data_IF_336618333402
#
_entry.id   IF_336618333402
#
_cell.length_a   1.000
_cell.length_b   1.000
_cell.length_c   1.000
_cell.angle_alpha   90.00
_cell.angle_beta   90.00
_cell.angle_gamma   90.00
#
_symmetry.space_group_name_H-M   'P 1'
#
loop_
_entity.id
_entity.type
_entity.pdbx_description
1 polymer ?
#
# COMPACT_ATOMS: atom_id res chain seq x y z
N UNK A 1 -15.90 -24.44 -9.59
CA UNK A 1 -15.98 -24.33 -11.08
C UNK A 1 -14.70 -24.86 -11.63
N UNK A 2 -14.02 -26.03 -12.28
CA UNK A 2 -13.34 -26.51 -12.30
C UNK A 2 -13.03 -25.94 -14.12
N UNK A 3 -12.07 -24.99 -14.05
CA UNK A 3 -11.73 -24.69 -15.78
C UNK A 3 -10.64 -25.21 -16.25
N UNK A 4 -11.15 -25.48 -17.39
CA UNK A 4 -9.62 -26.98 -17.98
C UNK A 4 -9.19 -26.03 -19.35
N UNK A 5 -7.64 -25.89 -18.92
CA UNK A 5 -7.11 -24.67 -20.03
C UNK A 5 -6.58 -26.13 -20.75
N UNK A 6 -6.66 -25.93 -22.30
CA UNK A 6 -5.96 -27.40 -23.17
C UNK A 6 -4.53 -27.79 -22.91
N UNK A 7 -3.53 -26.98 -22.16
CA UNK A 7 -2.15 -27.08 -22.10
C UNK A 7 -1.93 -27.64 -20.34
N UNK A 8 -2.85 -26.99 -19.45
CA UNK A 8 -2.42 -27.07 -17.85
C UNK A 8 -3.47 -28.47 -17.04
N UNK A 9 -4.29 -28.81 -17.40
CA UNK A 9 -4.95 -29.38 -16.79
C UNK A 9 -6.23 -28.52 -16.23
N UNK A 10 -7.32 -29.64 -15.39
CA UNK A 10 -7.97 -28.69 -14.33
C UNK A 10 -7.73 -27.90 -13.34
N UNK A 11 -7.65 -26.75 -13.61
CA UNK A 11 -7.10 -25.67 -12.48
C UNK A 11 -8.66 -25.17 -11.92
N UNK A 12 -8.47 -25.84 -9.79
CA UNK A 12 -9.71 -24.88 -9.14
C UNK A 12 -9.74 -23.86 -9.68
N UNK A 13 -10.35 -22.95 -9.86
CA UNK A 13 -11.02 -21.57 -10.12
C UNK A 13 -10.50 -21.38 -8.67
N UNK A 14 -11.15 -21.81 -7.40
CA UNK A 14 -11.21 -20.96 -6.65
C UNK A 14 -9.40 -21.06 -5.57
N UNK A 15 -8.59 -22.22 -6.20
CA UNK A 15 -7.01 -22.30 -5.68
C UNK A 15 -6.01 -21.31 -6.66
N UNK A 16 -6.51 -20.83 -7.49
CA UNK A 16 -5.79 -19.62 -8.37
C UNK A 16 -6.36 -18.29 -8.18
N UNK A 17 -7.33 -18.21 -7.23
CA UNK A 17 -7.87 -16.76 -7.14
C UNK A 17 -7.36 -16.05 -5.95
N UNK A 18 -6.76 -16.75 -5.26
CA UNK A 18 -6.22 -15.94 -3.67
C UNK A 18 -4.93 -15.48 -4.35
N UNK A 19 -3.75 -16.45 -5.06
CA UNK A 19 -2.54 -15.77 -5.25
C UNK A 19 -2.89 -14.21 -6.17
N UNK A 20 -3.58 -14.75 -7.26
CA UNK A 20 -4.27 -13.33 -8.15
C UNK A 20 -4.87 -11.93 -7.45
N UNK A 21 -5.18 -12.17 -6.38
CA UNK A 21 -6.03 -11.46 -5.64
C UNK A 21 -4.72 -10.97 -4.93
N UNK A 22 -4.05 -11.91 -4.05
CA UNK A 22 -2.92 -10.79 -3.08
C UNK A 22 -1.61 -10.69 -4.07
N UNK A 23 -1.47 -10.99 -5.28
CA UNK A 23 -0.78 -10.07 -6.22
C UNK A 23 -1.03 -8.69 -6.62
N UNK A 24 -2.55 -8.68 -7.27
CA UNK A 24 -3.17 -7.50 -7.48
C UNK A 24 -3.32 -6.30 -6.35
N UNK A 25 -3.75 -7.03 -5.22
CA UNK A 25 -4.09 -5.61 -4.43
C UNK A 25 -2.96 -5.87 -3.80
N UNK A 26 -1.56 -6.34 -3.29
CA UNK A 26 -0.32 -6.38 -2.56
C UNK A 26 0.44 -5.67 -3.76
N UNK A 27 0.74 -5.81 -4.84
CA UNK A 27 1.26 -4.97 -6.10
C UNK A 27 0.72 -3.80 -5.98
N UNK A 28 -0.55 -2.76 -5.47
CA UNK A 28 -1.21 -2.09 -6.41
C UNK A 28 -0.64 -1.02 -5.02
N UNK A 29 -0.52 -1.68 -3.25
CA UNK A 29 -0.90 -1.23 -2.26
C UNK A 29 0.82 -0.79 -2.07
N UNK A 30 1.72 -1.07 -2.92
CA UNK A 30 3.42 -1.54 -2.34
C UNK A 30 3.54 -0.15 -3.30
N UNK A 31 2.83 0.33 -4.28
CA UNK A 31 2.85 1.95 -4.67
C UNK A 31 2.24 2.75 -4.17
N UNK A 32 2.51 3.00 -2.72
CA UNK A 32 1.79 3.60 -1.83
C UNK A 32 2.46 5.32 -2.05
N UNK A 33 2.18 6.27 -2.57
CA UNK A 33 2.85 7.66 -2.37
C UNK A 33 3.62 8.32 -1.22
N UNK A 34 2.70 7.81 -0.30
CA UNK A 34 3.44 7.68 1.43
C UNK A 34 4.81 7.48 1.63
N UNK A 35 4.62 5.76 1.57
CA UNK A 35 5.74 5.16 1.23
C UNK A 35 6.91 5.74 0.68
N UNK A 36 6.19 5.97 -0.88
CA UNK A 36 7.56 6.18 -1.24
C UNK A 36 8.03 7.42 -1.14
N UNK A 37 7.35 8.56 -0.31
CA UNK A 37 8.09 10.02 -0.47
C UNK A 37 8.55 9.86 1.06
N UNK A 38 8.39 9.06 2.22
CA UNK A 38 8.89 8.91 3.06
C UNK A 38 10.58 8.29 3.15
N UNK A 39 10.54 7.34 2.26
CA UNK A 39 11.32 6.55 2.14
C UNK A 39 12.77 7.30 1.03
N UNK A 40 12.10 8.08 -0.16
CA UNK A 40 13.17 8.88 -1.29
C UNK A 40 13.51 9.82 -0.60
N UNK A 41 12.62 10.71 0.60
CA UNK A 41 13.42 11.51 1.37
C UNK A 41 14.07 11.46 2.21
N UNK A 42 14.09 10.51 3.03
CA UNK A 42 15.22 10.16 4.34
C UNK A 42 16.62 9.86 3.21
N UNK A 43 16.23 8.62 2.27
CA UNK A 43 17.19 8.40 1.56
C UNK A 43 18.22 8.94 0.91
N UNK A 44 17.32 10.38 0.30
CA UNK A 44 17.88 11.45 -0.35
C UNK A 44 18.93 12.41 0.42
N UNK A 45 18.52 12.67 2.01
CA UNK A 45 19.40 12.99 3.22
C UNK A 45 20.51 12.38 3.55
N UNK A 46 20.48 11.09 3.44
CA UNK A 46 21.74 9.65 3.58
C UNK A 46 22.46 9.87 2.34
N UNK A 47 22.56 10.58 1.31
CA UNK A 47 23.47 10.58 0.13
C UNK A 47 24.48 11.42 0.51
N UNK A 48 23.80 12.85 1.56
CA UNK A 48 24.87 13.39 1.76
C UNK A 48 25.80 13.18 2.85
N UNK A 49 25.36 11.86 3.03
CA UNK A 49 26.28 11.49 4.28
C UNK A 49 27.16 10.17 3.66
N UNK A 50 27.36 10.21 2.24
CA UNK A 50 28.40 10.04 1.38
C UNK A 50 28.76 8.09 1.94
N UNK A 51 27.71 7.42 2.38
CA UNK A 51 28.12 6.00 2.84
C UNK A 51 26.58 5.42 2.42
N UNK A 52 27.58 4.30 1.44
CA UNK A 52 26.37 3.25 1.18
C UNK A 52 26.20 2.25 2.29
N UNK A 53 27.00 1.82 3.07
CA UNK A 53 26.56 1.63 4.11
C UNK A 53 25.22 1.63 4.73
N UNK A 54 25.27 2.89 5.37
CA UNK A 54 24.51 3.67 6.11
C UNK A 54 23.11 3.80 5.73
N UNK A 55 23.02 3.94 3.87
CA UNK A 55 22.29 4.06 3.27
C UNK A 55 21.42 3.09 3.57
N UNK A 56 21.91 1.44 2.91
CA UNK A 56 21.86 -0.03 3.28
C UNK A 56 21.31 0.03 4.42
N UNK A 57 21.83 0.07 5.31
CA UNK A 57 21.14 -0.37 6.70
C UNK A 57 19.85 0.08 7.11
N UNK A 58 20.18 1.57 6.80
CA UNK A 58 19.03 2.57 7.37
C UNK A 58 17.62 2.46 6.38
N UNK A 59 18.07 2.13 5.65
CA UNK A 59 16.69 2.00 3.97
C UNK A 59 16.02 0.56 4.52
N UNK A 60 17.03 -0.38 4.90
CA UNK A 60 16.63 -1.89 5.02
C UNK A 60 16.07 -1.76 6.06
N UNK A 61 16.18 -1.20 7.25
CA UNK A 61 15.40 -0.91 8.30
C UNK A 61 14.13 -0.44 7.98
N UNK A 62 14.28 0.83 7.76
CA UNK A 62 12.75 1.23 7.79
C UNK A 62 11.97 0.43 6.75
N UNK A 63 12.24 -0.14 5.75
CA UNK A 63 11.63 -0.83 5.10
C UNK A 63 11.03 -2.64 5.95
N UNK A 64 11.54 -3.35 6.41
CA UNK A 64 11.74 -4.21 7.43
C UNK A 64 10.64 -3.83 8.44
N UNK A 65 10.64 -2.93 9.31
CA UNK A 65 9.66 -2.30 10.23
C UNK A 65 8.50 -1.53 9.36
N UNK A 66 8.43 -1.24 8.22
CA UNK A 66 7.31 -0.79 7.61
C UNK A 66 6.53 -1.98 7.27
N UNK A 67 7.15 -3.37 6.84
CA UNK A 67 6.53 -4.41 6.66
C UNK A 67 5.87 -5.30 7.65
N UNK A 68 6.90 -5.39 8.97
CA UNK A 68 6.16 -5.71 9.81
C UNK A 68 4.89 -4.91 10.80
N UNK A 69 4.91 -3.32 10.98
CA UNK A 69 4.15 -3.14 11.00
C UNK A 69 2.66 -3.03 10.26
N UNK A 70 3.06 -3.15 9.30
CA UNK A 70 1.88 -3.33 8.13
C UNK A 70 0.76 -4.83 8.57
N UNK A 71 1.79 -5.90 8.80
CA UNK A 71 1.35 -7.36 8.81
C UNK A 71 0.87 -7.22 10.32
N UNK A 72 1.32 -6.64 11.33
CA UNK A 72 0.48 -6.56 12.29
C UNK A 72 -0.73 -5.97 12.24
N UNK A 73 -0.69 -4.96 11.88
CA UNK A 73 -2.17 -4.24 11.04
C UNK A 73 -2.89 -4.93 10.74
N UNK A 74 -2.82 -5.94 9.53
CA UNK A 74 -3.35 -6.80 8.76
C UNK A 74 -3.70 -8.12 9.30
N UNK A 75 -2.94 -8.39 10.54
CA UNK A 75 -3.19 -9.48 11.31
C UNK A 75 -4.11 -9.03 12.28
N UNK A 76 -4.01 -7.78 12.76
CA UNK A 76 -5.60 -7.12 13.95
C UNK A 76 -6.74 -7.33 13.15
N UNK A 77 -7.12 -6.81 12.10
CA UNK A 77 -7.82 -6.86 11.00
C UNK A 77 -8.26 -8.07 10.79
N UNK A 78 -7.78 -8.88 10.37
CA UNK A 78 -8.24 -10.53 10.03
C UNK A 78 -8.88 -11.18 11.52
N UNK A 79 -8.13 -10.46 12.18
CA UNK A 79 -8.29 -11.20 13.28
C UNK A 79 -10.01 -10.74 14.08
N UNK A 80 -10.35 -8.98 13.95
CA UNK A 80 -11.63 -8.69 13.89
C UNK A 80 -12.92 -9.25 12.81
N UNK A 81 -12.14 -9.26 11.19
CA UNK A 81 -13.44 -10.07 10.79
C UNK A 81 -13.39 -11.51 10.85
N UNK A 82 -12.37 -12.17 11.26
CA UNK A 82 -12.78 -14.02 12.51
C UNK A 82 -13.61 -13.93 13.35
N UNK A 83 -13.85 -12.85 14.36
CA UNK A 83 -14.05 -13.04 15.40
C UNK A 83 -15.77 -11.96 15.01
N UNK A 84 -15.77 -11.22 13.98
CA UNK A 84 -16.83 -10.98 13.96
C UNK A 84 -17.74 -11.52 12.78
N UNK A 85 -17.20 -12.85 12.19
CA UNK A 85 -18.06 -13.54 11.40
C UNK A 85 -18.38 -12.80 10.04
N UNK A 86 -19.38 -13.58 9.55
CA UNK A 86 -20.22 -12.69 8.21
C UNK A 86 -21.01 -11.88 8.77
N UNK A 87 -21.11 -10.92 9.69
CA UNK A 87 -21.45 -9.44 9.87
C UNK A 87 -21.54 -8.59 8.32
N UNK A 88 -22.57 -8.74 7.97
CA UNK A 88 -22.77 -7.82 7.03
C UNK A 88 -22.82 -6.31 7.55
N UNK A 89 -22.79 -5.71 8.55
CA UNK A 89 -21.99 -4.72 9.35
C UNK A 89 -21.14 -4.31 9.10
N UNK A 90 -20.08 -5.28 9.61
CA UNK A 90 -18.69 -4.85 9.39
C UNK A 90 -18.06 -5.49 7.68
N UNK A 91 -18.54 -6.00 7.08
CA UNK A 91 -18.34 -6.07 5.82
C UNK A 91 -18.48 -4.39 4.92
N UNK A 92 -19.92 -4.11 5.70
CA UNK A 92 -20.16 -2.54 4.66
C UNK A 92 -19.27 -1.21 5.53
N UNK A 93 -19.07 -1.80 6.45
CA UNK A 93 -17.78 -0.80 7.34
C UNK A 93 -16.73 -0.46 6.44
N UNK A 94 -16.23 -1.92 5.84
CA UNK A 94 -15.31 -1.98 5.47
C UNK A 94 -15.14 -1.25 3.92
N UNK A 95 -15.97 -1.72 3.71
CA UNK A 95 -16.85 -1.09 1.72
C UNK A 95 -16.74 0.58 2.32
N UNK A 96 -17.42 0.91 3.09
CA UNK A 96 -17.81 2.78 3.18
C UNK A 96 -15.97 2.68 3.81
N UNK A 97 -15.13 3.00 4.40
CA UNK A 97 -13.97 3.16 4.18
C UNK A 97 -13.69 2.84 3.27
N UNK A 98 -13.09 1.52 2.50
CA UNK A 98 -12.93 1.66 1.05
C UNK A 98 -13.42 2.56 0.41
N UNK A 99 -14.55 3.28 0.14
CA UNK A 99 -14.87 4.19 -0.94
C UNK A 99 -14.62 5.67 -0.30
N UNK A 100 -14.53 5.96 0.89
CA UNK A 100 -14.10 7.15 1.10
C UNK A 100 -12.70 7.79 1.23
N UNK A 101 -11.85 6.42 1.57
CA UNK A 101 -10.57 6.41 1.06
C UNK A 101 -10.06 6.88 -0.93
N UNK A 102 -11.31 6.61 -1.91
CA UNK A 102 -11.04 6.12 -2.85
C UNK A 102 -11.73 7.94 -3.19
N UNK A 103 -12.49 8.24 -2.88
CA UNK A 103 -13.16 9.56 -2.68
C UNK A 103 -12.09 10.68 -2.85
N UNK A 104 -11.30 10.53 -1.48
CA UNK A 104 -10.64 11.42 -0.79
C UNK A 104 -9.25 11.54 -1.91
N UNK A 105 -8.95 9.94 -2.26
CA UNK A 105 -7.60 10.14 -3.03
C UNK A 105 -7.96 10.40 -4.59
N UNK A 106 -8.88 10.00 -5.08
CA UNK A 106 -9.29 10.62 -6.76
C UNK A 106 -9.47 12.57 -6.79
N UNK A 107 -9.97 12.78 -5.20
CA UNK A 107 -10.43 14.30 -5.20
C UNK A 107 -8.88 15.06 -5.09
N UNK A 108 -7.75 14.07 -4.79
CA UNK A 108 -6.22 14.90 -4.04
C UNK A 108 -5.84 14.90 -5.83
N UNK A 109 -5.87 14.13 -6.42
CA UNK A 109 -5.52 13.91 -7.81
C UNK A 109 -6.29 15.63 -8.43
N UNK A 110 -7.05 15.68 -8.46
CA UNK A 110 -8.17 17.07 -8.59
C UNK A 110 -7.85 18.52 -8.23
N UNK A 111 -7.92 18.42 -6.80
CA UNK A 111 -7.46 19.30 -5.78
C UNK A 111 -6.40 19.01 -4.76
N UNK A 112 -5.63 18.64 -5.04
CA UNK A 112 -4.15 18.61 -4.22
C UNK A 112 -4.05 19.37 -2.93
N UNK A 113 -4.15 18.87 -1.42
CA UNK A 113 -4.31 19.82 -0.41
C UNK A 113 -5.39 20.85 -0.23
N UNK A 114 -6.62 20.49 -1.21
CA UNK A 114 -7.95 20.89 -0.83
C UNK A 114 -8.95 20.39 0.27
N UNK A 115 -8.83 20.90 1.09
CA UNK A 115 -10.07 20.43 2.38
C UNK A 115 -9.18 18.95 2.45
N UNK A 116 -10.40 18.28 2.98
CA UNK A 116 -9.75 16.93 4.25
C UNK A 116 -8.92 16.30 2.71
N UNK A 117 -7.49 15.75 3.51
CA UNK A 117 -6.85 15.24 2.39
C UNK A 117 -5.98 13.53 2.87
N UNK A 118 -5.58 12.89 2.23
CA UNK A 118 -5.08 11.20 3.43
C UNK A 118 -4.09 11.77 2.96
N UNK A 119 -3.16 12.73 2.16
CA UNK A 119 -1.79 13.16 2.28
C UNK A 119 -1.17 13.80 3.72
N UNK A 120 0.35 13.42 3.86
CA UNK A 120 0.92 14.08 5.29
C UNK A 120 0.53 15.28 5.57
N UNK A 121 -0.33 15.40 6.38
CA UNK A 121 -0.74 17.04 7.14
C UNK A 121 0.47 17.94 6.94
N UNK A 122 0.58 19.18 6.40
CA UNK A 122 1.92 19.70 6.39
C UNK A 122 2.28 20.79 7.74
N UNK A 123 1.36 20.17 8.59
CA UNK A 123 1.73 21.09 9.93
C UNK A 123 2.61 20.26 10.15
N UNK A 124 2.48 18.33 10.06
CA UNK A 124 2.96 17.10 10.59
C UNK A 124 4.54 17.18 9.76
N UNK A 125 4.71 17.67 8.58
CA UNK A 125 6.11 17.12 8.22
C UNK A 125 7.05 18.02 8.11
N UNK A 126 6.91 19.14 9.12
CA UNK A 126 8.25 19.67 10.18
C UNK A 126 8.95 18.85 11.24
N UNK A 127 7.90 18.05 11.80
CA UNK A 127 8.53 17.19 13.10
C UNK A 127 8.92 16.05 12.19
N UNK A 128 8.34 15.57 10.94
CA UNK A 128 8.72 14.16 10.43
C UNK A 128 10.01 14.87 10.05
N UNK A 129 10.66 15.91 9.19
CA UNK A 129 11.25 16.25 8.80
C UNK A 129 12.74 16.41 9.75
N UNK A 130 12.20 16.93 10.90
CA UNK A 130 12.87 17.18 12.28
C UNK A 130 13.58 15.27 12.62
N UNK A 131 12.90 14.70 12.63
CA UNK A 131 12.82 12.93 12.64
C UNK A 131 14.00 12.56 11.91
N UNK A 132 13.74 12.81 10.57
CA UNK A 132 14.68 12.44 9.43
C UNK A 132 16.04 13.13 9.35
N UNK A 133 16.14 14.40 10.05
CA UNK A 133 17.33 14.93 10.01
C UNK A 133 18.12 14.60 11.12
N UNK A 134 17.31 14.09 12.37
CA UNK A 134 17.96 13.31 13.41
C UNK A 134 18.35 11.51 13.14
N UNK A 135 18.30 10.93 12.41
CA UNK A 135 18.74 9.96 11.65
C UNK A 135 19.85 10.20 11.57
N UNK A 136 19.96 11.25 10.68
CA UNK A 136 21.48 10.90 9.70
C UNK A 136 22.02 12.06 10.59
N UNK A 137 21.74 13.13 11.35
CA UNK A 137 22.97 13.35 12.64
C UNK A 137 23.66 13.09 13.37
N UNK A 138 22.78 11.62 13.83
CA UNK A 138 23.35 10.63 15.16
C UNK A 138 24.39 9.85 14.29
N UNK A 139 25.85 10.50 14.89
CA UNK A 139 27.36 9.66 14.26
C UNK A 139 27.39 8.44 14.61
N UNK A 140 26.57 7.98 15.72
CA UNK A 140 26.68 6.16 15.56
C UNK A 140 25.35 5.52 15.16
N UNK A 141 26.14 4.31 14.46
CA UNK A 141 24.89 3.82 13.97
C UNK A 141 23.25 3.09 15.23
N UNK A 142 23.62 2.70 16.15
CA UNK A 142 22.43 2.51 17.01
C UNK A 142 21.44 3.60 17.40
N UNK A 143 21.70 4.91 17.79
CA UNK A 143 20.46 5.67 17.67
C UNK A 143 19.95 6.16 16.53
N UNK A 144 21.03 5.97 15.27
CA UNK A 144 20.24 6.35 13.79
C UNK A 144 19.73 4.96 13.64
N UNK A 145 19.37 3.74 13.79
CA UNK A 145 18.46 2.64 13.94
C UNK A 145 17.43 2.93 14.33
N UNK A 146 17.74 3.25 16.08
CA UNK A 146 16.17 3.54 17.05
C UNK A 146 15.36 4.25 16.39
N UNK A 147 15.95 5.66 15.87
CA UNK A 147 15.46 6.99 14.89
C UNK A 147 14.76 6.37 13.68
N UNK A 148 15.09 5.68 12.97
CA UNK A 148 14.68 4.76 11.60
C UNK A 148 13.36 4.11 12.23
N UNK A 149 13.72 3.17 12.96
CA UNK A 149 12.68 2.28 13.48
C UNK A 149 11.13 3.35 13.68
N UNK A 150 11.35 4.39 14.61
CA UNK A 150 10.28 5.18 15.25
C UNK A 150 10.07 5.88 14.28
N UNK A 151 10.66 6.39 12.77
CA UNK A 151 10.38 6.88 11.86
C UNK A 151 9.37 6.11 11.11
N UNK A 152 10.03 4.92 11.03
CA UNK A 152 9.08 3.63 10.02
C UNK A 152 7.70 3.66 10.70
N UNK A 153 7.55 3.57 12.05
CA UNK A 153 6.36 3.50 12.88
C UNK A 153 5.36 4.90 12.63
N UNK A 154 5.65 5.74 12.68
CA UNK A 154 4.62 7.05 12.10
C UNK A 154 4.62 7.42 10.67
N UNK A 155 5.56 7.01 9.76
CA UNK A 155 5.09 6.95 8.67
C UNK A 155 4.61 5.80 7.85
N UNK A 156 4.46 4.71 8.65
CA UNK A 156 3.47 3.63 8.27
C UNK A 156 1.59 4.19 8.83
N UNK A 157 1.99 4.64 10.40
CA UNK A 157 0.67 5.26 10.81
C UNK A 157 0.20 6.17 10.02
N UNK A 158 0.44 6.88 9.27
CA UNK A 158 0.21 8.14 8.23
C UNK A 158 -0.07 7.24 6.65
N UNK A 159 0.59 5.97 6.55
CA UNK A 159 0.31 5.26 5.50
C UNK A 159 -0.95 4.92 5.49
N UNK A 160 -1.60 3.79 7.10
CA UNK A 160 -2.28 3.38 7.04
C UNK A 160 -3.70 4.26 6.26
N UNK A 161 -3.62 5.39 6.68
CA UNK A 161 -4.51 6.46 6.57
C UNK A 161 -4.93 6.47 4.95
N UNK A 162 -3.59 6.74 4.46
CA UNK A 162 -3.90 6.46 2.84
C UNK A 162 -4.36 5.03 1.82
N UNK A 163 -4.12 3.98 2.48
CA UNK A 163 -4.81 2.72 2.33
C UNK A 163 -4.89 2.02 2.87
N UNK A 164 -5.62 2.24 4.00
CA UNK A 164 -6.01 1.22 4.99
C UNK A 164 -7.66 0.29 4.13
N UNK A 165 -7.44 0.83 2.96
CA UNK A 165 -8.94 0.04 2.34
C UNK A 165 -8.20 -1.27 1.93
N UNK A 166 -6.96 -0.96 1.07
CA UNK A 166 -6.72 -2.65 0.66
C UNK A 166 -6.27 -3.58 1.36
N UNK A 167 -5.86 -3.37 2.67
CA UNK A 167 -5.41 -4.37 3.94
C UNK A 167 -6.84 -4.50 4.27
N UNK A 168 -7.79 -4.15 4.37
CA UNK A 168 -9.15 -4.60 4.78
C UNK A 168 -10.30 -4.98 3.96
N UNK A 169 -9.61 -5.08 2.44
CA UNK A 169 -10.51 -5.55 1.05
C UNK A 169 -9.97 -7.11 1.71
N UNK A 170 -8.49 -7.12 1.61
CA UNK A 170 -8.03 -8.24 1.32
C UNK A 170 -8.41 -9.48 2.80
N UNK A 171 -7.58 -8.83 3.76
CA UNK A 171 -8.00 -9.45 5.08
C UNK A 171 -9.50 -9.99 5.23
N UNK A 172 -10.61 -9.25 4.46
CA UNK A 172 -12.20 -9.46 4.54
C UNK A 172 -12.23 -10.65 3.20
N UNK A 173 -11.18 -10.44 2.00
CA UNK A 173 -11.45 -11.62 1.27
C UNK A 173 -10.59 -12.57 1.48
N UNK A 174 -10.24 -12.98 2.41
CA UNK A 174 -9.33 -14.09 3.57
C UNK A 174 -10.61 -14.80 3.91
N UNK A 175 -10.58 -14.26 4.54
CA UNK A 175 -12.12 -14.74 5.54
C UNK A 175 -13.51 -15.36 4.86
N UNK A 176 -13.62 -15.08 3.45
CA UNK A 176 -14.26 -15.50 2.45
C UNK A 176 -13.71 -16.92 1.87
N UNK A 177 -12.53 -17.15 1.99
CA UNK A 177 -11.66 -18.19 1.47
C UNK A 177 -11.68 -19.29 2.57
N UNK A 178 -12.32 -19.48 3.22
CA UNK A 178 -12.19 -20.82 4.50
C UNK A 178 -11.26 -21.48 4.49
N UNK A 179 -10.14 -21.08 4.64
CA UNK A 179 -8.50 -21.32 4.87
C UNK A 179 -8.55 -21.85 6.57
N UNK A 180 -7.49 -22.53 6.65
CA UNK A 180 -6.80 -23.29 7.86
C UNK A 180 -6.31 -21.78 8.55
N UNK A 181 -6.25 -22.25 9.69
CA UNK A 181 -5.62 -20.59 10.76
C UNK A 181 -4.26 -20.60 10.37
N UNK A 182 -3.42 -21.43 10.38
CA UNK A 182 -2.00 -20.77 9.50
C UNK A 182 -1.89 -19.99 8.38
N UNK A 183 -2.86 -20.67 7.22
CA UNK A 183 -2.85 -20.45 6.29
C UNK A 183 -3.24 -18.80 5.85
N UNK A 184 -4.01 -18.54 6.51
CA UNK A 184 -4.61 -17.03 6.95
C UNK A 184 -3.36 -16.20 6.85
N UNK A 185 -2.17 -16.79 7.56
CA UNK A 185 -1.13 -16.09 8.66
C UNK A 185 -0.19 -16.20 7.10
N UNK A 186 0.23 -17.07 6.68
CA UNK A 186 0.61 -17.14 5.66
C UNK A 186 0.79 -16.26 4.16
N UNK A 187 -0.91 -16.40 3.89
CA UNK A 187 -1.01 -15.05 2.94
C UNK A 187 -1.28 -13.98 3.60
N UNK A 188 -1.35 -13.21 4.71
CA UNK A 188 -0.52 -11.89 5.28
C UNK A 188 0.40 -12.06 4.82
N UNK A 189 1.75 -13.18 4.96
CA UNK A 189 2.89 -12.64 4.93
C UNK A 189 3.46 -12.44 3.30
N UNK A 190 3.06 -13.65 3.19
CA UNK A 190 2.97 -13.22 0.91
C UNK A 190 2.58 -12.06 0.55
N UNK A 191 1.37 -11.19 1.32
CA UNK A 191 0.88 -10.05 0.87
C UNK A 191 2.16 -9.06 1.07
N UNK A 192 2.66 -9.45 2.33
CA UNK A 192 3.76 -8.27 2.97
C UNK A 192 5.24 -8.89 2.25
N UNK A 193 5.50 -9.65 2.06
CA UNK A 193 6.68 -9.87 0.85
C UNK A 193 6.32 -8.93 -0.22
N UNK A 194 5.19 -9.68 -1.35
CA UNK A 194 4.76 -8.74 -2.53
C UNK A 194 4.99 -6.99 -2.13
N UNK A 195 4.38 -6.24 -1.25
CA UNK A 195 4.13 -4.63 -0.65
C UNK A 195 5.39 -4.00 -0.36
N UNK A 196 6.39 -5.16 0.45
CA UNK A 196 7.85 -4.53 0.62
C UNK A 196 8.93 -4.30 -0.81
N UNK A 197 8.96 -5.68 -1.80
CA UNK A 197 9.22 -5.47 -3.01
C UNK A 197 10.04 -3.77 -3.42
N UNK A 198 8.81 -3.57 -3.80
CA UNK A 198 9.04 -2.12 -4.38
C UNK A 198 10.10 -0.84 -3.60
N UNK A 199 10.15 -0.83 -2.29
CA UNK A 199 10.94 -0.46 -0.99
C UNK A 199 11.94 -0.83 -1.71
N UNK A 200 11.92 -1.87 -1.39
CA UNK A 200 13.56 -2.87 -1.56
C UNK A 200 14.21 -2.29 -2.12
N UNK A 201 13.16 -2.39 -3.88
CA UNK A 201 14.23 -2.11 -4.98
C UNK A 201 14.66 -0.57 -4.81
N UNK A 202 13.76 0.23 -4.55
CA UNK A 202 14.15 1.62 -4.19
C UNK A 202 14.96 1.69 -3.28
N UNK A 203 15.33 1.00 -2.29
CA UNK A 203 16.69 1.47 -1.73
C UNK A 203 18.18 0.93 -2.16
N UNK A 204 17.74 -0.62 -3.30
CA UNK A 204 18.75 -1.22 -3.77
C UNK A 204 19.20 -0.13 -4.75
N UNK A 205 18.85 0.41 -5.83
CA UNK A 205 18.70 1.48 -6.78
C UNK A 205 19.62 2.71 -5.66
N UNK A 206 19.38 3.41 -4.85
CA UNK A 206 19.72 4.35 -4.13
C UNK A 206 21.42 3.57 -3.72
N UNK A 207 21.71 2.90 -3.02
CA UNK A 207 22.69 2.55 -2.54
C UNK A 207 23.65 2.29 -3.72
N UNK A 208 23.01 1.82 -4.99
CA UNK A 208 23.74 1.51 -5.79
C UNK A 208 24.38 2.94 -7.35
N UNK A 209 23.40 3.55 -7.02
CA UNK A 209 23.15 4.61 -7.72
C UNK A 209 24.10 5.68 -7.00
N UNK A 210 24.02 5.33 -5.50
CA UNK A 210 24.45 7.12 -4.65
C UNK A 210 23.68 8.65 -5.50
N UNK A 211 22.45 7.92 -6.04
CA UNK A 211 21.59 9.40 -7.12
C UNK A 211 20.13 8.90 -6.41
N UNK A 212 19.56 9.84 -5.74
CA UNK A 212 18.10 10.29 -5.92
C UNK A 212 17.52 11.05 -6.97
N UNK A 213 16.16 10.39 -7.73
CA UNK A 213 15.26 10.50 -8.23
C UNK A 213 14.22 10.80 -7.17
N UNK A 214 13.68 11.89 -6.65
CA UNK A 214 12.61 12.35 -6.05
C UNK A 214 11.65 12.43 -6.83
N UNK A 215 10.42 11.41 -6.39
CA UNK A 215 9.02 11.53 -7.01
C UNK A 215 8.35 13.05 -7.39
N UNK A 216 8.51 12.76 -8.17
CA UNK A 216 7.27 14.57 -8.78
C UNK A 216 6.02 14.60 -8.13
N UNK A 217 5.69 15.55 -7.85
CA UNK A 217 4.43 15.55 -7.19
C UNK A 217 3.45 15.55 -8.15
N UNK A 218 3.63 15.16 -9.40
CA UNK A 218 2.75 14.60 -10.92
C UNK A 218 2.77 13.15 -10.43
N UNK A 219 4.06 12.60 -10.49
CA UNK A 219 3.60 11.34 -10.34
C UNK A 219 3.06 10.97 -9.35
N UNK A 220 3.20 11.67 -8.13
CA UNK A 220 2.57 10.96 -6.81
C UNK A 220 0.87 11.12 -6.68
N UNK A 221 0.36 12.40 -7.49
CA UNK A 221 -1.36 12.35 -7.47
C UNK A 221 -1.64 11.71 -8.38
N UNK A 222 -0.70 11.44 -9.96
CA UNK A 222 -1.04 10.11 -10.55
C UNK A 222 -1.21 8.64 -10.10
N UNK A 223 -0.26 8.44 -8.89
CA UNK A 223 -0.60 6.99 -8.16
C UNK A 223 -1.85 6.85 -7.12
N UNK A 224 -1.76 8.26 -6.49
CA UNK A 224 -3.50 8.55 -5.67
C UNK A 224 -4.39 8.52 -6.52
N UNK A 225 -4.54 8.15 -8.45
CA UNK A 225 -5.87 8.76 -8.97
C UNK A 225 -6.26 6.94 -9.51
N UNK A 226 -4.68 6.21 -9.42
CA UNK A 226 -4.95 4.90 -9.44
C UNK A 226 -5.24 4.24 -8.60
N UNK A 227 -4.98 4.72 -7.30
CA UNK A 227 -5.56 3.91 -5.93
C UNK A 227 -6.62 4.60 -5.84
N UNK A 228 -6.79 5.59 -5.78
CA UNK A 228 -8.48 5.57 -5.48
C UNK A 228 -9.68 5.10 -6.85
N UNK A 229 -9.18 5.02 -7.90
CA UNK A 229 -10.30 4.04 -8.89
C UNK A 229 -9.82 2.71 -8.09
N UNK A 230 -8.98 2.22 -7.90
CA UNK A 230 -8.96 0.73 -7.63
C UNK A 230 -9.99 0.38 -6.04
N UNK A 231 -9.39 1.37 -5.16
CA UNK A 231 -10.25 1.48 -4.04
C UNK A 231 -12.10 1.82 -3.79
N UNK A 232 -11.99 2.53 -5.20
CA UNK A 232 -13.49 2.57 -5.57
C UNK A 232 -14.28 1.29 -5.88
N UNK A 233 -13.50 0.40 -7.36
CA UNK A 233 -13.46 -0.95 -7.67
C UNK A 233 -13.76 -1.88 -6.41
N UNK A 234 -12.96 -1.91 -5.63
CA UNK A 234 -12.99 -3.12 -4.73
C UNK A 234 -13.78 -2.70 -3.68
N UNK A 235 -14.57 -1.24 -3.25
CA UNK A 235 -15.07 -0.60 -2.32
C UNK A 235 -16.43 -1.08 -2.61
N UNK A 236 -16.83 -1.20 -3.94
CA UNK A 236 -18.37 -1.04 -4.67
C UNK A 236 -18.37 -2.93 -4.50
N UNK A 237 -17.46 -4.02 -4.67
CA UNK A 237 -17.52 -5.34 -4.97
C UNK A 237 -17.47 -5.65 -3.51
N UNK A 238 -17.02 -4.97 -2.42
CA UNK A 238 -17.34 -5.34 -0.98
C UNK A 238 -18.54 -4.94 -0.25
N UNK A 239 -19.21 -4.35 -0.89
CA UNK A 239 -20.54 -3.58 -0.38
C UNK A 239 -21.86 -4.28 -1.39
N UNK A 240 -21.62 -4.85 -2.84
CA UNK A 240 -22.45 -5.54 -3.73
C UNK A 240 -22.33 -7.08 -3.74
N UNK A 241 -21.27 -7.31 -3.77
CA UNK A 241 -20.90 -8.22 -4.21
C UNK A 241 -19.69 -9.23 -3.84
N UNK A 242 -19.56 -9.11 -2.27
CA UNK A 242 -18.25 -9.28 -1.72
C UNK A 242 -17.69 -10.80 -2.04
N UNK A 243 -18.38 -11.52 -2.34
CA UNK A 243 -17.86 -12.83 -2.94
C UNK A 243 -17.44 -12.80 -4.54
N UNK A 244 -17.51 -12.16 -5.23
CA UNK A 244 -16.96 -12.01 -6.31
C UNK A 244 -14.91 -10.81 -5.84
N UNK A 245 -15.07 -10.74 -4.49
CA UNK A 245 -13.38 -10.77 -4.03
C UNK A 245 -12.50 -11.90 -4.27
N UNK A 246 -13.06 -13.14 -3.91
CA UNK A 246 -12.12 -14.53 -4.37
C UNK A 246 -12.50 -14.73 -5.35
N UNK A 247 -12.94 -14.33 -6.56
CA UNK A 247 -12.77 -14.27 -7.90
C UNK A 247 -11.64 -13.60 -8.94
N UNK A 248 -10.45 -14.20 -9.37
CA UNK A 248 -9.33 -13.86 -10.05
C UNK A 248 -9.80 -12.84 -10.95
N UNK A 249 -10.97 -13.48 -12.25
CA UNK A 249 -10.91 -12.82 -12.86
C UNK A 249 -11.50 -11.14 -12.78
N UNK A 250 -12.79 -10.78 -11.49
CA UNK A 250 -13.38 -10.14 -10.88
C UNK A 250 -11.96 -8.81 -10.43
N UNK A 251 -10.99 -9.39 -10.05
CA UNK A 251 -9.42 -8.48 -9.73
C UNK A 251 -9.12 -8.09 -10.97
N UNK A 252 -8.97 -8.83 -11.67
CA UNK A 252 -8.05 -8.68 -12.74
C UNK A 252 -8.78 -7.44 -13.46
N UNK A 253 -10.17 -7.25 -13.74
CA UNK A 253 -11.01 -6.63 -14.52
C UNK A 253 -11.03 -5.12 -13.43
N UNK A 254 -10.83 -5.45 -12.12
CA UNK A 254 -10.85 -4.03 -11.57
C UNK A 254 -10.08 -3.50 -11.82
N UNK A 255 -8.53 -4.12 -11.88
CA UNK A 255 -7.17 -3.53 -11.70
C UNK A 255 -6.93 -3.06 -13.33
N UNK A 256 -7.54 -3.49 -14.19
CA UNK A 256 -7.77 -2.83 -15.85
C UNK A 256 -8.61 -1.68 -15.97
N UNK A 257 -9.42 -2.17 -15.28
CA UNK A 257 -10.69 -0.67 -15.48
C UNK A 257 -10.31 0.34 -14.82
N UNK A 258 -9.55 0.44 -13.51
CA UNK A 258 -9.26 1.16 -12.70
C UNK A 258 -7.87 1.73 -13.28
N UNK A 259 -6.84 1.79 -13.63
CA UNK A 259 -5.73 1.68 -14.54
C UNK A 259 -6.47 2.37 -16.06
N UNK A 260 -6.84 1.94 -16.50
CA UNK A 260 -7.64 2.30 -17.97
C UNK A 260 -8.14 3.78 -17.51
N UNK A 261 -9.36 3.65 -16.59
CA UNK A 261 -10.17 4.69 -16.06
C UNK A 261 -8.70 5.99 -15.50
N UNK A 262 -7.92 5.63 -14.92
CA UNK A 262 -7.10 6.77 -14.35
C UNK A 262 -6.08 7.10 -15.39
N UNK A 263 -5.79 6.44 -16.49
CA UNK A 263 -4.87 6.88 -17.90
C UNK A 263 -5.62 7.95 -18.50
N UNK A 264 -7.10 7.35 -18.82
CA UNK A 264 -7.94 8.18 -19.42
C UNK A 264 -8.43 9.97 -18.94
N UNK A 265 -8.54 9.82 -17.52
CA UNK A 265 -9.00 10.96 -16.73
C UNK A 265 -7.06 11.42 -16.61
N UNK A 266 -6.42 10.83 -16.47
CA UNK A 266 -5.15 11.69 -16.45
C UNK A 266 -4.96 12.60 -17.63
N UNK A 267 -4.96 12.20 -18.65
CA UNK A 267 -5.21 12.82 -20.14
C UNK A 267 -5.90 14.00 -20.85
N UNK A 268 -7.56 13.83 -20.17
CA UNK A 268 -8.44 14.59 -20.64
C UNK A 268 -8.44 15.35 -19.44
N UNK A 269 -8.21 15.39 -18.13
CA UNK A 269 -8.48 16.20 -17.24
C UNK A 269 -7.29 16.46 -16.44
N UNK A 270 -6.35 17.86 -17.12
CA UNK A 270 -5.23 18.19 -16.14
C UNK A 270 -5.44 18.52 -14.80
N UNK A 271 -4.60 18.53 -13.72
CA UNK A 271 -4.45 18.75 -12.34
C UNK A 271 -5.11 20.25 -11.98
N UNK A 272 -5.77 20.09 -11.45
CA UNK A 272 -6.02 21.71 -11.15
C UNK A 272 -4.58 22.15 -10.14
N UNK A 273 -3.85 23.19 -10.45
CA UNK A 273 -2.71 23.90 -9.62
C UNK A 273 -3.57 24.95 -8.85
N UNK A 274 -3.74 24.60 -7.14
CA UNK A 274 -4.50 25.56 -6.14
C UNK A 274 -3.67 26.45 -6.14
#
# INVERSE_FOLDING_TARGET
>A
TTVSLPFIGPLDAKAFSLPVLTLVLAGMDAFNPCAFFVLLFLLSLLVHARSRTRMAVIGGTFVLFSGLVYFVFMAAWLNVFLIAGELRVITAIAGLVALTVAALNIKDYFWFKAGPSLSIPDAAKPGLFKRMREVVASGSMGPMLVSTVLLAIVANSYELLCTAGFPMVYTRALTLADLESWQYYAWLAAYNVIYVLPLLAIVTVFVKTMGARKLTEAEGRLLKLISGFMMLGFGLLLLVAPNLLTNALASILVLAVAVGASLVVAKVAAPRTA
#
